data_IF_443461122098
#
_entry.id   IF_443461122098
#
_cell.length_a   1.000
_cell.length_b   1.000
_cell.length_c   1.000
_cell.angle_alpha   90.00
_cell.angle_beta   90.00
_cell.angle_gamma   90.00
#
_symmetry.space_group_name_H-M   'P 1'
#
loop_
_entity.id
_entity.type
_entity.pdbx_description
1 polymer ?
#
# COMPACT_ATOMS: atom_id res chain seq x y z
N UNK A 1 14.81 6.43 -2.06
CA UNK A 1 15.49 4.52 -1.68
C UNK A 1 14.50 3.85 -3.03
N UNK A 2 13.06 3.79 -3.25
CA UNK A 2 12.68 2.54 -4.33
C UNK A 2 12.82 3.46 -6.02
N UNK A 3 13.06 4.65 -5.91
CA UNK A 3 12.98 5.33 -7.46
C UNK A 3 14.47 5.89 -7.21
N UNK A 4 15.42 5.48 -6.31
CA UNK A 4 16.98 5.77 -6.28
C UNK A 4 17.87 4.69 -7.22
N UNK A 5 17.97 4.57 -8.35
CA UNK A 5 18.90 3.95 -8.47
C UNK A 5 20.52 3.64 -8.14
N UNK A 6 20.74 4.55 -7.30
CA UNK A 6 21.83 4.64 -6.41
C UNK A 6 21.79 3.72 -4.92
N UNK A 7 22.33 2.93 -4.13
CA UNK A 7 22.62 2.41 -2.74
C UNK A 7 22.63 3.35 -1.97
N UNK A 8 21.88 4.22 -1.64
CA UNK A 8 21.23 5.02 0.12
C UNK A 8 21.02 4.23 0.71
N UNK A 9 21.78 3.92 2.03
CA UNK A 9 21.64 3.86 3.24
C UNK A 9 20.31 4.54 3.87
N UNK A 10 19.46 4.16 5.01
CA UNK A 10 18.43 4.80 5.84
C UNK A 10 18.59 6.27 6.25
N UNK A 11 20.36 5.73 6.56
CA UNK A 11 20.74 7.01 7.89
C UNK A 11 21.52 7.88 6.82
N UNK A 12 21.50 7.78 5.52
CA UNK A 12 21.73 9.08 4.61
C UNK A 12 20.65 9.53 4.73
N UNK A 13 19.22 8.70 4.06
CA UNK A 13 18.27 9.22 3.43
C UNK A 13 17.68 10.10 4.70
N UNK A 14 17.53 10.00 5.66
CA UNK A 14 17.05 10.33 7.34
C UNK A 14 18.39 11.75 7.33
N UNK A 15 19.67 12.01 6.96
CA UNK A 15 19.98 13.03 7.40
C UNK A 15 20.12 13.85 5.94
N UNK A 16 19.64 13.67 4.66
CA UNK A 16 19.49 13.89 3.63
C UNK A 16 17.88 15.20 3.95
N UNK A 17 16.89 14.33 4.26
CA UNK A 17 15.44 14.84 4.30
C UNK A 17 16.00 15.99 5.53
N UNK A 18 16.44 15.72 6.80
CA UNK A 18 16.45 16.94 7.82
C UNK A 18 16.90 17.71 7.43
N UNK A 19 18.47 17.23 6.12
CA UNK A 19 19.10 18.97 6.24
C UNK A 19 18.42 19.90 4.93
N UNK A 20 17.80 18.99 4.41
CA UNK A 20 16.67 19.59 2.70
C UNK A 20 15.00 20.08 3.77
N UNK A 21 14.57 19.83 4.70
CA UNK A 21 13.44 20.24 5.21
C UNK A 21 13.03 19.97 6.44
N UNK A 22 13.66 19.83 6.97
CA UNK A 22 13.65 19.52 9.14
C UNK A 22 13.10 18.58 8.76
N UNK A 23 12.01 18.82 10.21
CA UNK A 23 11.44 17.80 11.21
C UNK A 23 9.86 17.69 9.73
N UNK A 24 9.96 19.15 9.02
CA UNK A 24 8.14 18.89 8.02
C UNK A 24 8.34 18.62 7.13
N UNK A 25 9.62 18.06 6.55
CA UNK A 25 10.46 17.13 5.28
C UNK A 25 9.56 15.67 5.62
N UNK A 26 9.81 14.98 6.61
CA UNK A 26 9.04 13.55 6.84
C UNK A 26 7.89 13.49 6.82
N UNK A 27 6.92 14.82 6.64
CA UNK A 27 5.80 14.79 6.63
C UNK A 27 4.79 15.30 5.54
N UNK A 28 5.92 15.09 4.44
CA UNK A 28 5.80 15.36 3.09
C UNK A 28 4.77 14.60 2.50
N UNK A 29 3.72 14.76 1.68
CA UNK A 29 2.72 14.13 1.59
C UNK A 29 1.93 13.60 2.21
N UNK A 30 2.37 13.73 3.60
CA UNK A 30 1.06 12.92 4.56
C UNK A 30 -0.52 13.68 4.51
N UNK A 31 -0.60 15.19 4.19
CA UNK A 31 -1.48 15.87 4.00
C UNK A 31 -2.69 15.02 3.29
N UNK A 32 -1.88 14.70 1.35
CA UNK A 32 -2.83 13.77 0.89
C UNK A 32 -2.95 12.55 1.55
N UNK A 33 -2.26 11.37 2.57
CA UNK A 33 -2.47 10.64 2.91
C UNK A 33 -4.34 10.33 3.84
N UNK A 34 -3.84 11.58 4.10
CA UNK A 34 -5.28 11.76 5.03
C UNK A 34 -6.12 12.30 4.54
N UNK A 35 -6.26 13.06 3.24
CA UNK A 35 -7.34 13.33 2.74
C UNK A 35 -8.17 12.31 1.97
N UNK A 36 -7.22 11.26 1.00
CA UNK A 36 -7.68 9.93 0.94
C UNK A 36 -8.54 8.93 1.16
N UNK A 37 -7.76 8.56 3.06
CA UNK A 37 -8.42 7.50 3.57
C UNK A 37 -9.92 7.59 3.82
N UNK A 38 -10.75 8.38 3.91
CA UNK A 38 -11.83 8.72 4.15
C UNK A 38 -12.94 8.34 2.85
N UNK A 39 -12.37 9.07 1.11
CA UNK A 39 -13.01 8.30 0.44
C UNK A 39 -12.98 7.03 -0.13
N UNK A 40 -11.25 6.51 0.10
CA UNK A 40 -10.86 5.45 -0.54
C UNK A 40 -11.72 4.34 0.82
N UNK A 41 -12.04 4.52 1.91
CA UNK A 41 -13.01 3.81 2.51
C UNK A 41 -14.59 3.53 1.98
N UNK A 42 -14.79 4.54 2.26
CA UNK A 42 -16.11 4.84 1.58
C UNK A 42 -16.80 4.23 0.36
N UNK A 43 -15.63 4.58 -0.62
CA UNK A 43 -15.81 3.45 -2.04
C UNK A 43 -15.78 2.24 -2.09
N UNK A 44 -14.92 1.90 -0.90
CA UNK A 44 -14.92 0.81 -0.71
C UNK A 44 -15.81 -0.09 0.35
N UNK A 45 -16.00 0.04 1.07
CA UNK A 45 -17.21 -0.27 1.65
C UNK A 45 -18.55 -0.57 0.77
N UNK A 46 -19.14 0.40 0.29
CA UNK A 46 -19.78 1.17 -0.86
C UNK A 46 -19.96 -0.33 -2.11
N UNK A 47 -18.72 -0.29 -2.42
CA UNK A 47 -18.30 -1.35 -3.54
C UNK A 47 -18.63 -2.52 -3.36
N UNK A 48 -17.83 -2.97 -1.55
CA UNK A 48 -17.79 -4.22 -1.39
C UNK A 48 -19.46 -4.73 -1.53
N UNK A 49 -20.25 -3.61 -0.61
CA UNK A 49 -21.95 -4.32 -0.41
C UNK A 49 -22.30 -4.46 -1.68
N UNK A 50 -22.21 -3.75 -2.82
CA UNK A 50 -22.66 -4.38 -4.34
C UNK A 50 -22.75 -5.05 -4.60
N UNK A 51 -21.13 -5.38 -4.12
CA UNK A 51 -20.60 -6.94 -4.97
C UNK A 51 -21.50 -8.32 -4.16
N UNK A 52 -20.91 -8.00 -2.51
CA UNK A 52 -22.07 -8.74 -2.16
C UNK A 52 -23.75 -8.87 -2.39
N UNK A 53 -24.40 -7.48 -2.75
CA UNK A 53 -25.90 -7.99 -2.44
C UNK A 53 -25.74 -8.93 -3.96
N UNK A 54 -25.42 -8.32 -5.12
CA UNK A 54 -24.90 -9.09 -6.48
C UNK A 54 -25.05 -10.29 -6.45
N UNK A 55 -23.57 -10.92 -5.49
CA UNK A 55 -23.63 -12.25 -5.31
C UNK A 55 -24.70 -13.43 -4.54
N UNK A 56 -25.51 -12.54 -3.67
CA UNK A 56 -26.24 -13.14 -2.96
C UNK A 56 -27.58 -12.92 -3.59
N UNK A 57 -27.93 -11.81 -4.84
CA UNK A 57 -29.07 -11.82 -5.93
C UNK A 57 -28.68 -13.23 -5.96
N UNK A 58 -27.74 -13.57 -7.09
CA UNK A 58 -27.04 -15.04 -8.18
C UNK A 58 -27.48 -15.85 -7.75
N UNK A 59 -27.36 -15.72 -6.50
CA UNK A 59 -27.37 -17.58 -6.03
C UNK A 59 -28.88 -17.94 -5.59
N UNK A 60 -29.82 -17.17 -5.58
CA UNK A 60 -31.12 -17.75 -4.91
C UNK A 60 -31.37 -18.03 -3.75
N UNK A 61 -32.34 -18.64 -3.32
CA UNK A 61 -32.84 -18.77 -1.45
C UNK A 61 -31.62 -19.58 -0.69
N UNK A 62 -30.97 -20.90 -1.40
CA UNK A 62 -30.21 -21.50 -0.83
C UNK A 62 -29.44 -21.36 -0.02
N UNK A 63 -28.39 -20.41 0.04
CA UNK A 63 -27.25 -19.84 0.94
C UNK A 63 -26.84 -18.81 1.06
N UNK A 64 -27.44 -18.88 2.65
CA UNK A 64 -27.39 -17.56 3.46
C UNK A 64 -26.42 -16.71 3.94
N UNK A 65 -24.88 -17.70 3.90
CA UNK A 65 -24.20 -17.10 4.22
C UNK A 65 -23.30 -16.91 2.50
N UNK A 66 -22.37 -16.36 2.33
CA UNK A 66 -21.06 -15.67 1.46
C UNK A 66 -20.03 -16.09 1.90
N UNK A 67 -19.71 -16.91 1.36
CA UNK A 67 -18.27 -17.93 1.29
C UNK A 67 -16.68 -17.10 1.71
N UNK A 68 -15.94 -17.77 1.61
CA UNK A 68 -14.77 -17.06 1.94
C UNK A 68 -14.38 -17.09 0.97
N UNK A 69 -14.20 -17.61 -0.06
CA UNK A 69 -13.82 -17.35 -1.83
C UNK A 69 -14.59 -16.06 -2.16
N UNK A 70 -15.90 -16.13 -2.14
CA UNK A 70 -16.67 -15.10 -2.39
C UNK A 70 -16.02 -13.88 -1.49
N UNK A 71 -16.01 -13.86 -0.16
CA UNK A 71 -16.16 -12.55 0.36
C UNK A 71 -14.55 -11.92 -0.34
N UNK A 72 -13.37 -13.14 -0.70
CA UNK A 72 -11.98 -12.82 -0.90
C UNK A 72 -12.49 -11.80 -2.02
N UNK A 73 -13.51 -12.51 -2.93
CA UNK A 73 -13.32 -11.78 -4.66
C UNK A 73 -13.90 -10.36 -4.45
N UNK A 74 -15.34 -10.69 -3.54
CA UNK A 74 -15.42 -9.25 -3.07
C UNK A 74 -14.87 -8.26 -2.97
N UNK A 75 -14.15 -8.16 -2.03
CA UNK A 75 -13.21 -7.74 -1.39
C UNK A 75 -11.95 -7.01 -2.27
N UNK A 76 -11.73 -7.97 -3.14
CA UNK A 76 -10.23 -7.88 -3.81
C UNK A 76 -11.00 -7.05 -5.25
N UNK A 77 -12.06 -7.21 -5.68
CA UNK A 77 -12.97 -6.19 -6.92
C UNK A 77 -13.54 -5.02 -6.34
N UNK A 78 -13.78 -4.69 -5.02
CA UNK A 78 -13.79 -3.54 -4.34
C UNK A 78 -12.65 -2.67 -3.84
N UNK A 79 -11.64 -3.43 -3.35
CA UNK A 79 -10.86 -2.55 -3.37
C UNK A 79 -9.98 -2.08 -4.57
N UNK A 80 -9.88 -3.01 -5.84
CA UNK A 80 -9.66 -2.53 -7.29
C UNK A 80 -10.79 -1.31 -7.71
N UNK A 81 -11.83 -1.34 -7.59
CA UNK A 81 -12.52 -0.16 -7.68
C UNK A 81 -12.58 0.81 -6.75
N UNK A 82 -11.96 1.04 -5.66
CA UNK A 82 -11.50 2.07 -4.86
C UNK A 82 -10.27 2.52 -4.94
N UNK A 83 -9.11 1.64 -5.41
CA UNK A 83 -7.89 1.92 -5.81
C UNK A 83 -8.14 3.00 -7.23
N UNK A 84 -8.59 2.84 -8.07
CA UNK A 84 -9.06 2.85 -9.35
C UNK A 84 -9.27 4.60 -9.27
N UNK A 85 -10.40 4.76 -8.07
CA UNK A 85 -11.45 6.15 -8.12
C UNK A 85 -9.91 6.89 -7.12
N UNK A 86 -9.34 6.19 -6.34
CA UNK A 86 -7.97 6.83 -5.58
C UNK A 86 -6.74 7.25 -6.36
N UNK A 87 -6.88 6.61 -7.54
CA UNK A 87 -5.15 6.55 -7.95
C UNK A 87 -5.07 8.44 -8.40
N UNK A 88 -5.38 8.83 -9.10
CA UNK A 88 -4.82 10.39 -9.01
C UNK A 88 -4.40 10.89 -7.78
N UNK A 89 -4.84 10.97 -6.42
CA UNK A 89 -4.36 11.70 -5.60
C UNK A 89 -3.26 10.71 -4.86
N UNK A 90 -2.92 9.41 -5.58
CA UNK A 90 -2.05 8.42 -5.12
C UNK A 90 -0.62 8.72 -5.58
N UNK A 91 -1.28 8.99 -7.13
CA UNK A 91 0.19 9.51 -8.26
C UNK A 91 0.40 11.04 -7.78
N UNK A 92 0.04 12.02 -7.39
CA UNK A 92 0.58 13.41 -6.71
C UNK A 92 1.12 13.21 -5.60
N UNK A 93 0.37 12.24 -4.40
CA UNK A 93 1.08 11.94 -3.55
C UNK A 93 2.46 11.71 -3.16
N UNK A 94 2.29 10.43 -4.45
CA UNK A 94 3.71 9.46 -4.87
C UNK A 94 4.70 10.82 -5.34
N UNK A 95 4.17 11.73 -6.63
CA UNK A 95 5.14 12.56 -7.21
C UNK A 95 5.82 13.85 -6.09
N UNK A 96 4.76 13.83 -5.12
CA UNK A 96 5.58 15.30 -4.11
C UNK A 96 6.34 14.55 -3.54
N UNK A 97 6.18 13.42 -2.71
CA UNK A 97 7.49 12.55 -2.01
C UNK A 97 8.56 12.50 -2.75
N UNK A 98 8.16 12.25 -4.36
CA UNK A 98 10.02 11.60 -4.74
C UNK A 98 10.38 13.10 -5.49
N UNK A 99 9.37 14.26 -5.39
CA UNK A 99 10.08 15.43 -6.00
C UNK A 99 11.18 15.78 -5.20
N UNK A 100 12.71 15.66 -6.16
CA UNK A 100 13.58 16.61 -5.49
C UNK A 100 13.18 18.10 -5.96
N UNK A 101 13.56 19.03 -4.33
CA UNK A 101 13.97 20.22 -4.17
C UNK A 101 14.95 20.46 -4.68
N UNK A 102 14.52 20.75 -6.49
CA UNK A 102 15.59 22.11 -7.10
C UNK A 102 15.17 23.63 -6.38
N UNK A 103 16.16 24.19 -5.44
CA UNK A 103 16.06 25.65 -4.73
C UNK A 103 14.86 25.37 -3.36
N UNK A 104 14.87 24.24 -3.24
CA UNK A 104 13.91 24.41 -1.62
C UNK A 104 13.14 24.53 -2.01
N UNK A 105 11.99 24.90 -2.65
CA UNK A 105 10.75 25.15 -2.63
C UNK A 105 9.88 24.06 -2.78
N UNK A 106 8.68 23.24 -2.22
CA UNK A 106 8.05 22.41 -2.65
C UNK A 106 6.49 22.77 -3.04
N UNK A 107 6.74 21.72 -4.55
CA UNK A 107 5.38 22.19 -5.45
C UNK A 107 4.08 22.33 -4.84
N UNK A 108 3.28 23.56 -4.68
CA UNK A 108 1.58 23.04 -4.41
C UNK A 108 0.89 22.20 -5.21
N UNK A 109 -0.04 21.72 -4.65
CA UNK A 109 -0.54 20.21 -4.52
C UNK A 109 -1.33 20.75 -6.05
N UNK A 110 -1.89 21.88 -6.38
CA UNK A 110 -2.82 22.26 -7.40
C UNK A 110 -1.78 22.74 -8.96
N UNK A 111 -0.55 23.26 -8.45
CA UNK A 111 0.29 23.59 -9.72
C UNK A 111 0.67 22.27 -9.88
N UNK A 112 1.57 21.19 -8.86
CA UNK A 112 1.76 20.01 -9.46
C UNK A 112 0.60 19.47 -10.40
N UNK A 113 -0.52 19.03 -9.94
CA UNK A 113 -1.83 18.48 -10.62
C UNK A 113 -2.27 19.15 -12.13
N UNK A 114 -1.89 20.82 -11.96
CA UNK A 114 -1.52 21.10 -13.25
C UNK A 114 -0.61 20.90 -14.19
N UNK A 115 0.58 21.21 -13.76
CA UNK A 115 2.13 20.58 -14.65
C UNK A 115 1.42 19.31 -15.08
N UNK A 116 1.18 18.22 -14.40
CA UNK A 116 0.84 17.13 -14.85
C UNK A 116 -0.12 16.68 -15.71
N UNK A 117 -1.01 17.18 -15.69
CA UNK A 117 -1.98 17.57 -16.77
C UNK A 117 -1.59 17.94 -17.81
N UNK A 118 -0.91 19.37 -18.02
CA UNK A 118 -1.05 19.77 -19.20
C UNK A 118 0.14 19.23 -19.83
N UNK A 119 1.71 18.91 -19.22
CA UNK A 119 2.80 18.20 -19.66
C UNK A 119 3.15 17.11 -20.40
N UNK A 120 1.79 15.89 -19.35
CA UNK A 120 1.60 14.52 -19.56
C UNK A 120 0.32 13.80 -20.14
N UNK A 121 -0.59 14.95 -19.49
CA UNK A 121 -1.86 14.34 -20.42
C UNK A 121 -2.63 13.70 -18.88
N UNK A 122 -3.89 13.82 -18.87
CA UNK A 122 -4.88 13.09 -18.01
C UNK A 122 -4.42 10.99 -18.16
N UNK A 123 -3.83 10.83 -18.62
CA UNK A 123 -3.34 9.10 -18.37
C UNK A 123 -2.27 9.29 -17.71
N UNK A 124 -1.32 10.02 -17.73
CA UNK A 124 -0.44 10.33 -16.19
C UNK A 124 -0.64 9.73 -15.08
N UNK A 125 -2.35 10.33 -14.52
CA UNK A 125 -2.39 9.93 -13.30
C UNK A 125 -2.97 8.47 -13.25
N UNK A 126 -2.91 8.08 -14.02
CA UNK A 126 -2.88 6.26 -13.55
C UNK A 126 -1.61 4.95 -14.19
N UNK A 127 -0.77 6.03 -13.96
CA UNK A 127 0.45 5.39 -14.35
C UNK A 127 0.98 4.66 -12.98
N UNK A 128 1.08 2.98 -13.68
CA UNK A 128 1.39 1.97 -12.42
C UNK A 128 -0.26 1.61 -11.51
N UNK A 129 -0.85 1.65 -12.35
CA UNK A 129 -2.24 1.01 -11.59
C UNK A 129 -2.69 -0.57 -12.05
N UNK A 130 -1.62 -0.65 -13.27
CA UNK A 130 -1.79 -2.44 -13.74
C UNK A 130 -0.71 -3.12 -12.79
N UNK A 131 0.62 -2.16 -12.39
CA UNK A 131 0.92 -3.33 -11.01
C UNK A 131 0.39 -3.37 -9.93
N UNK A 132 -0.27 -2.20 -9.52
CA UNK A 132 -1.55 -2.05 -8.14
C UNK A 132 -1.97 -2.89 -8.10
N UNK A 133 -2.90 -3.37 -9.39
CA UNK A 133 -4.18 -4.00 -9.26
C UNK A 133 -3.57 -5.29 -9.46
N UNK A 134 -2.37 -5.99 -10.13
CA UNK A 134 -1.90 -6.97 -9.73
C UNK A 134 -1.52 -7.76 -8.64
N UNK A 135 -1.13 -6.48 -8.35
CA UNK A 135 -0.47 -7.00 -6.47
C UNK A 135 -1.12 -7.28 -5.51
N UNK A 136 -2.80 -7.21 -5.58
CA UNK A 136 -4.26 -6.92 -4.92
C UNK A 136 -4.73 -8.44 -4.72
N UNK A 137 -4.29 -9.40 -5.64
CA UNK A 137 -4.78 -10.70 -5.66
C UNK A 137 -3.74 -11.25 -4.96
N UNK A 138 -2.44 -11.55 -5.37
CA UNK A 138 -1.31 -12.01 -4.90
C UNK A 138 -1.12 -12.00 -3.09
N UNK A 139 -0.85 -10.62 -3.39
CA UNK A 139 -1.14 -10.14 -1.49
C UNK A 139 -2.33 -10.56 -0.96
N UNK A 140 -3.50 -10.53 -0.91
CA UNK A 140 -4.56 -11.20 -0.16
C UNK A 140 -4.38 -12.40 0.11
N UNK A 141 -3.78 -13.48 -1.11
CA UNK A 141 -4.10 -15.09 -1.15
C UNK A 141 -2.85 -15.56 0.07
N UNK A 142 -1.43 -14.56 0.01
CA UNK A 142 -0.48 -15.44 0.70
C UNK A 142 -0.66 -14.70 1.92
N UNK A 143 -1.40 -13.26 2.27
CA UNK A 143 -1.63 -12.87 3.65
C UNK A 143 -2.51 -13.91 4.49
N UNK A 144 -3.55 -14.37 3.67
CA UNK A 144 -4.48 -14.94 4.42
C UNK A 144 -3.86 -16.42 4.46
N UNK A 145 -3.29 -16.66 3.58
CA UNK A 145 -2.76 -18.21 4.04
C UNK A 145 -1.76 -18.46 4.91
N UNK A 146 -0.96 -17.65 5.02
CA UNK A 146 -0.20 -17.65 5.83
C UNK A 146 -0.36 -16.91 7.16
N UNK A 147 -1.25 -16.39 7.21
CA UNK A 147 -2.26 -16.01 8.90
C UNK A 147 -3.02 -17.02 9.43
N UNK A 148 -3.72 -18.00 8.59
CA UNK A 148 -4.27 -19.01 8.88
C UNK A 148 -3.42 -20.09 9.42
N UNK A 149 -2.32 -20.40 8.97
CA UNK A 149 -0.93 -21.46 9.19
C UNK A 149 -0.50 -21.09 10.54
N UNK A 150 -0.32 -19.60 10.50
CA UNK A 150 0.45 -19.15 11.92
C UNK A 150 -0.76 -19.47 13.04
N UNK A 151 -1.92 -19.07 12.77
CA UNK A 151 -3.20 -19.39 13.78
C UNK A 151 -3.38 -20.70 14.30
N UNK A 152 -3.49 -21.36 12.93
CA UNK A 152 -3.46 -23.09 13.50
C UNK A 152 -2.28 -23.53 14.25
N UNK A 153 -0.83 -23.21 14.08
CA UNK A 153 0.34 -23.23 14.71
C UNK A 153 -0.09 -23.03 16.06
N UNK A 154 -0.57 -21.50 15.66
CA UNK A 154 -0.60 -20.99 17.88
C UNK A 154 -1.68 -21.37 18.07
N UNK A 155 -2.33 -22.09 17.87
CA UNK A 155 -3.52 -22.96 18.35
C UNK A 155 -2.60 -24.10 19.05
N UNK A 156 -2.31 -24.52 18.13
CA UNK A 156 -1.87 -26.28 18.45
C UNK A 156 -0.69 -26.04 20.26
N UNK A 157 -0.06 -25.10 19.91
CA UNK A 157 1.68 -25.05 20.58
C UNK A 157 0.94 -23.58 21.61
N UNK A 158 0.45 -23.13 21.47
CA UNK A 158 0.52 -21.69 22.73
C UNK A 158 -0.77 -22.12 23.64
N UNK A 159 -1.52 -22.09 22.33
CA UNK A 159 -2.80 -22.16 23.77
C UNK A 159 -4.13 -23.12 24.31
N UNK A 160 -3.55 -24.30 24.27
CA UNK A 160 -4.39 -25.60 24.67
C UNK A 160 -5.55 -25.37 24.72
N UNK A 161 -6.43 -25.09 23.08
CA UNK A 161 -7.89 -24.90 22.81
C UNK A 161 -8.65 -23.68 23.28
N UNK A 162 -7.95 -22.27 23.88
CA UNK A 162 -8.76 -21.43 24.15
C UNK A 162 -8.04 -20.30 23.02
N UNK A 163 -9.04 -19.04 22.12
CA UNK A 163 -8.89 -18.44 21.07
C UNK A 163 -7.83 -17.57 21.38
N UNK A 164 -7.16 -17.05 19.87
CA UNK A 164 -5.71 -16.34 20.40
C UNK A 164 -6.10 -14.87 20.41
N UNK A 165 -5.55 -14.70 22.22
CA UNK A 165 -5.95 -13.06 22.67
C UNK A 165 -5.63 -12.36 21.35
N UNK A 166 -5.81 -11.21 21.78
CA UNK A 166 -5.62 -9.85 20.80
C UNK A 166 -4.12 -9.58 19.90
N UNK A 167 -3.34 -9.75 20.63
CA UNK A 167 -1.35 -10.03 20.47
C UNK A 167 -1.67 -10.32 19.78
N UNK A 168 -1.52 -11.97 19.81
CA UNK A 168 -1.45 -12.99 19.32
C UNK A 168 -2.00 -13.01 17.57
N UNK A 169 -3.06 -12.36 17.80
CA UNK A 169 -3.42 -12.56 16.31
C UNK A 169 -3.42 -11.28 15.98
N UNK A 170 -2.94 -10.51 16.48
CA UNK A 170 -1.80 -8.85 15.57
C UNK A 170 -0.51 -9.04 15.53
N UNK A 171 -0.07 -10.11 16.26
CA UNK A 171 1.76 -10.83 15.49
C UNK A 171 1.11 -11.57 14.38
N UNK A 172 0.48 -12.43 14.41
CA UNK A 172 -0.23 -13.85 12.99
C UNK A 172 -0.31 -12.31 12.09
N UNK A 173 -0.92 -11.57 12.09
CA UNK A 173 -1.99 -10.80 10.88
C UNK A 173 -0.11 -9.80 10.59
N UNK A 174 0.32 -9.11 12.07
CA UNK A 174 1.95 -8.36 11.15
C UNK A 174 3.04 -8.97 10.55
N UNK A 175 2.88 -10.96 10.67
CA UNK A 175 3.87 -11.77 10.55
C UNK A 175 3.53 -11.79 8.93
N UNK A 176 2.11 -12.07 8.82
CA UNK A 176 1.42 -12.62 7.67
C UNK A 176 1.53 -11.66 6.47
N UNK A 177 1.10 -10.51 6.68
CA UNK A 177 1.32 -9.27 6.15
C UNK A 177 2.52 -8.48 5.62
N UNK A 178 3.91 -9.10 6.74
CA UNK A 178 5.22 -8.78 6.15
C UNK A 178 5.54 -9.57 5.35
N UNK A 179 5.39 -11.14 5.24
CA UNK A 179 5.87 -11.58 4.14
C UNK A 179 4.78 -11.50 2.65
N UNK A 180 3.34 -11.43 3.21
CA UNK A 180 2.73 -10.70 1.73
C UNK A 180 3.31 -9.83 1.25
N UNK A 181 3.16 -8.71 1.60
CA UNK A 181 4.03 -7.57 1.44
C UNK A 181 5.68 -7.95 0.63
N UNK A 182 6.31 -9.17 1.19
CA UNK A 182 7.39 -9.30 0.40
C UNK A 182 7.61 -9.69 -0.46
N UNK A 183 6.90 -10.76 -1.08
CA UNK A 183 6.12 -11.33 -1.94
C UNK A 183 5.92 -10.59 -3.33
N UNK A 184 4.75 -9.41 -2.80
CA UNK A 184 4.17 -8.56 -3.80
C UNK A 184 5.58 -7.18 -4.07
N UNK A 185 6.08 -7.37 -3.24
CA UNK A 185 7.36 -5.61 -3.25
C UNK A 185 8.26 -5.60 -4.43
N UNK A 186 8.27 -6.57 -5.21
CA UNK A 186 8.49 -6.41 -6.78
C UNK A 186 7.89 -5.31 -7.84
N UNK A 187 5.92 -5.75 -7.06
CA UNK A 187 5.23 -5.16 -8.36
C UNK A 187 5.14 -3.81 -7.53
N UNK A 188 5.28 -3.59 -6.30
CA UNK A 188 5.59 -2.60 -5.31
C UNK A 188 6.53 -1.37 -6.03
N UNK A 189 7.69 -1.94 -5.88
CA UNK A 189 8.24 -1.30 -6.84
C UNK A 189 8.82 -0.68 -7.99
N UNK A 190 8.21 -1.52 -9.06
CA UNK A 190 7.73 -1.16 -10.12
C UNK A 190 6.77 0.11 -10.56
N UNK A 191 5.36 -0.29 -9.52
CA UNK A 191 4.54 0.72 -9.28
C UNK A 191 4.69 1.84 -8.53
N UNK A 192 5.85 2.12 -7.44
CA UNK A 192 6.72 3.57 -7.33
C UNK A 192 7.66 3.75 -8.30
N UNK A 193 7.96 3.58 -9.08
CA UNK A 193 8.52 3.72 -10.52
C UNK A 193 7.65 4.69 -11.39
N UNK A 194 7.28 3.88 -11.68
CA UNK A 194 6.06 4.85 -12.68
C UNK A 194 5.45 5.77 -12.41
N UNK A 195 5.07 5.89 -11.21
CA UNK A 195 4.58 7.18 -10.44
C UNK A 195 5.37 7.99 -10.32
N UNK A 196 6.60 7.78 -10.20
CA UNK A 196 7.30 8.64 -9.51
C UNK A 196 8.13 9.35 -10.99
N UNK A 197 8.54 8.87 -11.93
CA UNK A 197 8.56 9.48 -13.32
C UNK A 197 8.01 10.54 -13.62
N UNK A 198 8.88 11.27 -14.18
CA UNK A 198 8.53 12.77 -15.34
C UNK A 198 8.55 12.51 -16.26
N UNK A 199 7.03 13.45 -16.76
CA UNK A 199 7.54 12.93 -18.74
C UNK A 199 8.51 13.36 -19.37
N UNK A 200 8.92 14.38 -18.89
CA UNK A 200 10.05 15.09 -19.62
C UNK A 200 11.52 14.74 -19.40
N UNK A 201 11.53 13.47 -18.25
CA UNK A 201 12.99 12.62 -18.39
C UNK A 201 12.96 11.84 -19.41
N UNK A 202 14.26 11.84 -20.45
CA UNK A 202 14.82 11.45 -21.37
C UNK A 202 14.81 9.60 -21.28
N UNK A 203 15.06 9.62 -19.87
CA UNK A 203 14.87 8.10 -19.14
C UNK A 203 13.32 7.51 -19.33
N UNK A 204 12.52 8.56 -19.33
CA UNK A 204 11.33 8.04 -19.05
C UNK A 204 10.77 6.43 -19.68
N UNK A 205 9.84 6.13 -18.48
CA UNK A 205 9.54 4.68 -18.77
C UNK A 205 8.27 4.60 -19.71
N UNK A 206 8.28 3.46 -21.00
CA UNK A 206 7.19 3.29 -21.88
C UNK A 206 6.35 2.45 -20.77
N UNK A 207 6.31 1.50 -19.95
CA UNK A 207 5.38 0.45 -19.25
C UNK A 207 5.93 -0.01 -18.21
N UNK A 208 5.51 -0.94 -17.67
CA UNK A 208 5.05 -1.82 -16.16
C UNK A 208 6.57 -2.78 -16.81
N UNK A 209 6.79 -3.33 -17.90
CA UNK A 209 7.55 -4.19 -18.91
C UNK A 209 9.27 -3.56 -19.10
N UNK A 210 9.37 -2.23 -19.27
CA UNK A 210 10.07 -1.36 -19.61
C UNK A 210 10.91 -1.56 -18.45
N UNK A 211 10.10 -1.18 -17.04
CA UNK A 211 10.47 -0.96 -15.82
C UNK A 211 11.11 -2.34 -15.34
N UNK A 212 10.45 -3.20 -15.15
CA UNK A 212 10.77 -4.71 -14.85
C UNK A 212 11.94 -4.72 -15.51
N UNK A 213 12.20 -4.55 -17.06
CA UNK A 213 13.36 -5.37 -17.82
C UNK A 213 14.73 -3.89 -17.51
N UNK A 214 14.32 -3.05 -17.37
CA UNK A 214 15.28 -2.02 -16.92
C UNK A 214 16.20 -2.25 -15.57
N UNK A 215 15.17 -2.45 -14.64
CA UNK A 215 15.15 -2.63 -13.45
C UNK A 215 16.34 -3.91 -13.16
N UNK A 216 16.11 -5.06 -13.67
CA UNK A 216 16.46 -6.41 -13.91
C UNK A 216 18.06 -5.89 -14.50
N UNK A 217 18.08 -5.42 -15.59
CA UNK A 217 19.53 -5.30 -15.98
C UNK A 217 20.52 -4.10 -15.55
N UNK A 218 20.10 -3.24 -15.08
CA UNK A 218 21.06 -1.95 -14.32
C UNK A 218 20.92 -2.18 -13.15
N UNK A 219 20.47 -3.17 -12.02
CA UNK A 219 20.23 -2.99 -10.73
C UNK A 219 19.91 -4.84 -10.06
N UNK A 220 19.72 -5.49 -11.36
CA UNK A 220 19.15 -7.34 -11.02
C UNK A 220 18.33 -7.53 -9.77
N UNK A 221 17.95 -8.80 -9.46
CA UNK A 221 16.85 -9.01 -8.41
C UNK A 221 16.95 -8.27 -7.58
N UNK A 222 18.35 -7.71 -7.05
CA UNK A 222 18.28 -6.67 -5.77
C UNK A 222 17.65 -5.12 -5.85
N UNK A 223 17.19 -5.08 -6.71
CA UNK A 223 16.49 -3.95 -7.45
C UNK A 223 15.67 -3.75 -6.91
N UNK A 224 14.33 -4.55 -7.26
CA UNK A 224 13.16 -4.89 -6.65
C UNK A 224 12.92 -4.91 -5.56
N UNK A 225 14.00 -4.97 -4.68
CA UNK A 225 14.04 -5.40 -2.89
C UNK A 225 14.31 -4.40 -2.59
N UNK A 226 14.51 -2.64 -3.01
CA UNK A 226 15.44 -1.76 -2.93
C UNK A 226 13.96 -1.05 -1.14
N UNK A 227 14.67 -1.22 -0.86
CA UNK A 227 13.39 -0.23 0.55
C UNK A 227 12.90 -1.45 1.63
N UNK A 228 13.00 -2.49 1.07
CA UNK A 228 12.31 -3.16 1.99
C UNK A 228 12.38 -3.32 3.27
N UNK A 229 13.41 -2.89 3.58
CA UNK A 229 13.46 -2.80 5.26
C UNK A 229 12.89 -1.66 5.82
N UNK A 230 13.16 -0.53 5.36
CA UNK A 230 11.92 0.51 5.92
C UNK A 230 10.62 0.62 5.76
N UNK A 231 10.45 -0.62 4.77
CA UNK A 231 8.93 -1.00 4.57
C UNK A 231 8.65 -1.84 5.47
N UNK A 232 9.69 -2.56 6.23
CA UNK A 232 8.89 -3.97 7.39
C UNK A 232 9.49 -2.93 8.30
N UNK A 233 10.34 -1.67 8.88
CA UNK A 233 10.38 -1.20 10.05
C UNK A 233 9.20 -0.12 10.20
N UNK A 234 8.79 0.10 9.62
CA UNK A 234 7.29 1.20 9.98
C UNK A 234 5.71 0.27 10.24
N UNK A 235 6.31 -1.27 10.18
CA UNK A 235 5.21 -1.78 10.37
C UNK A 235 4.94 -2.40 11.34
N UNK A 236 6.05 -2.51 11.87
CA UNK A 236 5.90 -2.65 13.90
C UNK A 236 5.68 -1.53 14.55
N UNK A 237 5.92 -0.39 14.31
CA UNK A 237 5.76 0.09 15.19
C UNK A 237 3.77 0.91 14.87
N UNK A 238 3.93 1.25 13.71
CA UNK A 238 2.06 1.05 13.08
C UNK A 238 1.46 0.30 13.77
N UNK A 239 1.24 -0.87 13.96
CA UNK A 239 1.14 -2.18 14.62
C UNK A 239 0.88 -1.73 15.71
N UNK A 240 1.74 -1.73 16.67
CA UNK A 240 1.66 -1.04 18.11
C UNK A 240 1.00 -0.15 18.46
N UNK A 241 0.90 0.98 17.85
CA UNK A 241 0.28 2.56 18.60
C UNK A 241 -1.53 1.76 18.11
N UNK A 242 -1.88 1.19 17.22
CA UNK A 242 -2.94 0.54 16.41
C UNK A 242 -3.94 -0.42 17.83
N UNK A 243 -2.76 -1.11 17.85
CA UNK A 243 -2.98 -1.97 19.26
C UNK A 243 -3.09 -1.07 20.41
N UNK A 244 -2.27 -0.24 20.78
CA UNK A 244 -2.59 0.73 22.11
C UNK A 244 -3.68 2.04 22.15
N UNK A 245 -3.71 2.37 20.77
CA UNK A 245 -4.99 3.03 20.74
C UNK A 245 -6.28 2.24 21.02
N UNK A 246 -6.54 0.69 19.89
CA UNK A 246 -7.85 -0.13 20.35
C UNK A 246 -7.98 0.12 21.87
N UNK A 247 -6.90 -0.69 22.69
CA UNK A 247 -7.17 -1.20 24.21
C UNK A 247 -7.53 0.31 24.75
N UNK A 248 -7.10 1.40 24.26
CA UNK A 248 -6.96 2.65 25.62
C UNK A 248 -8.97 3.26 24.90
N UNK A 249 -9.38 2.86 23.54
CA UNK A 249 -10.68 3.10 23.65
C UNK A 249 -11.57 2.20 23.92
N UNK A 250 -11.58 0.85 23.84
CA UNK A 250 -12.27 0.00 24.34
C UNK A 250 -12.34 0.12 25.93
N UNK A 251 -11.62 0.48 26.78
CA UNK A 251 -11.08 0.75 27.69
C UNK A 251 -12.31 2.16 28.50
N UNK A 252 -12.31 3.19 27.84
CA UNK A 252 -12.55 4.35 27.73
C UNK A 252 -14.41 4.42 27.43
N UNK A 253 -14.46 3.13 26.33
CA UNK A 253 -15.56 2.79 25.98
C UNK A 253 -16.42 1.86 26.63
N UNK A 254 -15.87 1.05 27.72
CA UNK A 254 -15.84 0.23 28.85
C UNK A 254 -17.17 -0.80 27.94
N UNK A 255 -15.64 -1.39 27.23
CA UNK A 255 -16.73 -2.57 26.24
C UNK A 255 -16.09 -3.78 26.65
N UNK A 256 -15.16 -3.70 27.89
CA UNK A 256 -14.16 -4.94 28.10
C UNK A 256 -15.02 -6.17 28.22
#
# INVERSE_FOLDING_TARGET
MQVQTTRTTVMHAVKDIWAKGGMLGFFRGNGLNVVKVAPESAIRFYAYEMLKEYIMKSKGENKSEVGASERLVAGGLAGAVAQTAIYPIDLVKTRLQTYSCEGGKVPRIGALSRDILMHEGPRAFYRGLVPSLLGIIPYAGIDLAVYETLKDVSRTYILKDSDPGPLVQLGCGTVSGALGATCVYPLQVIRTRLQAQQANSESAYRGMSDVFWRTLQHEGVSGFYKGILPNLLKVVPAASITYLVYEAMKKNLSLD
#
